data_IF_473056539244
#
_entry.id   IF_473056539244
#
_cell.length_a   1.000
_cell.length_b   1.000
_cell.length_c   1.000
_cell.angle_alpha   90.00
_cell.angle_beta   90.00
_cell.angle_gamma   90.00
#
_symmetry.space_group_name_H-M   'P 1'
#
loop_
_entity.id
_entity.type
_entity.pdbx_description
1 polymer ?
#
# COMPACT_ATOMS: atom_id res chain seq x y z
N UNK A 1 -11.62 0.66 28.65
CA UNK A 1 -12.52 0.17 27.20
C UNK A 1 -13.46 1.35 26.02
N UNK A 2 -14.51 2.45 26.81
CA UNK A 2 -15.01 3.58 26.32
C UNK A 2 -14.40 4.45 25.32
N UNK A 3 -13.35 4.99 25.95
CA UNK A 3 -13.00 6.16 25.39
C UNK A 3 -11.78 5.73 23.68
N UNK A 4 -11.33 4.54 23.63
CA UNK A 4 -11.07 4.43 22.71
C UNK A 4 -11.50 4.09 21.32
N UNK A 5 -12.96 3.30 21.36
CA UNK A 5 -14.12 3.16 20.56
C UNK A 5 -14.82 4.45 19.65
N UNK A 6 -14.26 5.76 20.81
CA UNK A 6 -14.57 7.29 20.33
C UNK A 6 -13.89 7.70 19.38
N UNK A 7 -12.42 7.45 20.20
CA UNK A 7 -11.44 8.25 18.96
C UNK A 7 -11.08 7.78 17.42
N UNK A 8 -11.95 6.40 17.10
CA UNK A 8 -12.00 5.63 16.07
C UNK A 8 -13.14 6.21 15.01
N UNK A 9 -13.92 6.83 15.85
CA UNK A 9 -15.23 7.31 15.51
C UNK A 9 -15.37 8.57 13.98
N UNK A 10 -14.21 9.29 14.57
CA UNK A 10 -14.05 10.69 13.76
C UNK A 10 -12.79 10.79 12.56
N UNK A 11 -12.20 9.57 12.70
CA UNK A 11 -11.40 9.79 11.33
C UNK A 11 -12.65 9.42 10.41
N UNK A 12 -12.78 10.44 9.61
CA UNK A 12 -13.57 10.80 8.29
C UNK A 12 -12.28 9.81 7.45
N UNK A 13 -12.89 9.22 6.52
CA UNK A 13 -11.49 8.29 5.94
C UNK A 13 -11.25 9.80 4.81
N UNK A 14 -9.64 9.67 4.73
CA UNK A 14 -8.91 10.76 3.69
C UNK A 14 -9.20 11.07 2.16
N UNK A 15 -10.04 9.31 2.20
CA UNK A 15 -10.93 9.39 0.77
C UNK A 15 -11.46 10.86 -0.19
N UNK A 16 -11.87 11.08 1.31
CA UNK A 16 -12.82 12.20 0.42
C UNK A 16 -12.41 13.64 0.31
N UNK A 17 -11.25 13.75 0.86
CA UNK A 17 -10.53 15.33 0.32
C UNK A 17 -10.07 15.14 -0.99
N UNK A 18 -9.54 14.35 -1.76
CA UNK A 18 -9.16 13.69 -3.37
C UNK A 18 -10.26 14.51 -4.38
N UNK A 19 -11.60 14.01 -4.26
CA UNK A 19 -12.51 13.77 -5.34
C UNK A 19 -13.01 15.47 -4.71
N UNK A 20 -12.58 16.49 -3.93
CA UNK A 20 -12.56 17.81 -3.77
C UNK A 20 -11.60 18.92 -3.87
N UNK A 21 -10.36 18.23 -4.02
CA UNK A 21 -9.28 18.65 -4.60
C UNK A 21 -9.37 18.40 -6.07
N UNK A 22 -9.83 17.04 -7.11
CA UNK A 22 -9.72 17.58 -8.45
C UNK A 22 -10.87 17.79 -9.13
N UNK A 23 -12.22 17.84 -8.48
CA UNK A 23 -13.65 18.93 -9.00
C UNK A 23 -13.02 20.23 -8.34
N UNK A 24 -11.92 21.34 -7.51
CA UNK A 24 -12.06 22.23 -7.18
C UNK A 24 -10.46 22.62 -8.11
N UNK A 25 -9.83 21.72 -8.81
CA UNK A 25 -8.83 22.07 -9.65
C UNK A 25 -9.26 21.79 -10.93
N UNK A 26 -10.17 20.97 -11.39
CA UNK A 26 -11.08 21.23 -13.18
C UNK A 26 -12.57 22.11 -12.67
N UNK A 27 -12.82 22.77 -11.95
CA UNK A 27 -13.51 23.65 -11.71
C UNK A 27 -12.79 25.12 -11.53
N UNK A 28 -11.38 24.71 -11.21
CA UNK A 28 -10.80 26.16 -11.26
C UNK A 28 -10.25 26.32 -13.28
N UNK A 29 -9.99 25.43 -13.84
CA UNK A 29 -9.47 25.53 -14.90
C UNK A 29 -10.80 25.43 -15.64
N UNK A 30 -11.99 25.02 -15.46
CA UNK A 30 -13.44 25.58 -16.23
C UNK A 30 -13.22 27.25 -15.72
N UNK A 31 -13.39 27.85 -14.72
CA UNK A 31 -13.68 28.92 -14.10
C UNK A 31 -12.68 29.91 -15.16
N UNK A 32 -10.93 29.70 -15.11
CA UNK A 32 -9.96 29.80 -15.81
C UNK A 32 -10.59 30.15 -17.58
N UNK A 33 -11.14 29.65 -18.17
CA UNK A 33 -10.94 29.01 -19.69
C UNK A 33 -12.15 30.15 -19.47
N UNK A 34 -13.64 30.18 -18.85
CA UNK A 34 -14.37 30.88 -18.87
C UNK A 34 -14.52 32.63 -18.71
N UNK A 35 -13.39 32.87 -17.82
CA UNK A 35 -12.75 33.91 -17.37
C UNK A 35 -11.61 34.86 -18.89
N UNK A 36 -10.99 34.04 -19.62
CA UNK A 36 -10.48 33.98 -20.73
C UNK A 36 -11.53 34.15 -22.16
N UNK A 37 -12.64 33.46 -21.89
CA UNK A 37 -13.14 33.66 -23.11
C UNK A 37 -13.96 35.00 -23.11
N UNK A 38 -14.74 35.01 -21.90
CA UNK A 38 -15.08 36.46 -21.34
C UNK A 38 -13.99 37.65 -21.85
N UNK A 39 -12.89 37.51 -21.44
CA UNK A 39 -11.88 38.48 -21.46
C UNK A 39 -11.35 38.80 -23.10
N UNK A 40 -11.32 38.00 -23.91
CA UNK A 40 -11.08 37.68 -25.06
C UNK A 40 -12.43 38.36 -26.06
N UNK A 41 -13.39 38.73 -25.80
CA UNK A 41 -14.65 39.52 -26.00
C UNK A 41 -14.38 41.35 -25.40
N UNK A 42 -13.37 41.26 -24.86
CA UNK A 42 -13.11 42.85 -24.61
C UNK A 42 -11.92 43.08 -25.08
N UNK A 43 -11.69 44.24 -26.37
CA UNK A 43 -9.77 44.68 -26.62
C UNK A 43 -8.90 44.58 -25.43
N UNK A 44 -8.43 43.81 -24.44
CA UNK A 44 -7.46 43.63 -23.67
C UNK A 44 -7.12 43.03 -22.60
N UNK A 45 -6.52 41.63 -23.23
CA UNK A 45 -6.15 41.07 -22.46
C UNK A 45 -4.79 40.74 -22.05
N UNK A 46 -4.55 41.52 -20.28
CA UNK A 46 -3.05 41.98 -20.14
C UNK A 46 -1.96 40.64 -20.48
N UNK A 47 -0.91 40.59 -20.27
CA UNK A 47 -0.08 39.41 -20.58
C UNK A 47 0.40 38.64 -19.72
N UNK A 48 -0.04 39.08 -18.48
CA UNK A 48 -0.32 38.36 -17.18
C UNK A 48 -1.01 37.44 -16.68
N UNK A 49 -2.01 37.68 -17.92
CA UNK A 49 -3.00 36.60 -17.58
C UNK A 49 -2.85 34.78 -18.13
N UNK A 50 -1.87 35.31 -19.44
CA UNK A 50 -1.93 33.76 -19.89
C UNK A 50 -0.85 32.97 -18.86
N UNK A 51 0.06 34.15 -18.37
CA UNK A 51 1.04 33.04 -16.93
C UNK A 51 0.47 32.70 -15.95
N UNK A 52 -0.57 33.30 -15.12
CA UNK A 52 -1.49 32.72 -14.69
C UNK A 52 -2.21 31.26 -14.63
N UNK A 53 -2.70 31.25 -16.18
CA UNK A 53 -3.23 29.73 -16.39
C UNK A 53 -2.14 28.96 -16.73
N UNK A 54 -1.45 29.49 -17.36
CA UNK A 54 0.07 28.75 -17.32
C UNK A 54 0.38 27.93 -16.66
N UNK A 55 0.78 29.10 -15.10
CA UNK A 55 1.12 28.49 -14.07
C UNK A 55 0.06 27.09 -13.48
N UNK A 56 -1.01 27.56 -13.67
CA UNK A 56 -2.17 26.84 -12.92
C UNK A 56 -2.23 25.29 -13.63
N UNK A 57 -2.17 25.26 -15.05
CA UNK A 57 -1.97 24.09 -15.35
C UNK A 57 -1.05 23.61 -15.36
N UNK A 58 0.07 24.19 -15.35
CA UNK A 58 1.26 23.52 -14.63
C UNK A 58 1.50 22.58 -13.34
N UNK A 59 0.73 22.79 -12.40
CA UNK A 59 0.84 22.37 -11.59
C UNK A 59 -0.33 21.31 -11.72
N UNK A 60 -1.44 21.78 -12.16
CA UNK A 60 -2.72 20.93 -12.26
C UNK A 60 -2.47 19.40 -13.10
N UNK A 61 -1.53 19.43 -14.13
CA UNK A 61 -1.29 18.70 -15.14
C UNK A 61 -0.77 17.22 -14.40
N UNK A 62 0.12 17.28 -13.88
CA UNK A 62 0.93 15.94 -12.71
C UNK A 62 0.01 15.50 -11.86
N UNK A 63 -0.87 16.47 -11.30
CA UNK A 63 -1.58 15.92 -10.44
C UNK A 63 -2.78 15.41 -10.78
N UNK A 64 -3.55 15.63 -11.60
CA UNK A 64 -4.00 15.05 -12.85
C UNK A 64 -4.06 13.79 -13.42
N UNK A 65 -2.61 13.76 -13.58
CA UNK A 65 -1.71 12.99 -14.67
C UNK A 65 -1.83 11.51 -13.32
N UNK A 66 -1.12 11.82 -12.09
CA UNK A 66 -1.10 10.81 -11.06
C UNK A 66 -2.07 10.58 -10.51
N UNK A 67 -2.92 10.66 -10.70
CA UNK A 67 -4.59 10.55 -10.15
C UNK A 67 -5.59 9.66 -11.16
N UNK A 68 -5.45 9.59 -11.96
CA UNK A 68 -6.50 9.75 -13.18
C UNK A 68 -5.63 8.24 -13.86
N UNK A 69 -4.15 8.67 -14.57
CA UNK A 69 -3.57 8.28 -15.34
C UNK A 69 -2.13 7.43 -14.27
N UNK A 70 -2.04 6.71 -13.41
CA UNK A 70 -0.97 6.89 -12.70
C UNK A 70 0.34 5.36 -14.04
N UNK A 71 1.74 5.75 -14.04
CA UNK A 71 2.21 4.70 -14.74
C UNK A 71 3.23 3.83 -13.44
N UNK A 72 3.27 2.69 -14.92
CA UNK A 72 3.35 1.38 -13.80
C UNK A 72 4.82 1.74 -12.92
N UNK A 73 5.40 2.35 -13.00
CA UNK A 73 6.56 3.32 -12.13
C UNK A 73 5.84 4.03 -11.05
N UNK A 74 4.60 5.16 -11.05
CA UNK A 74 3.99 5.49 -9.97
C UNK A 74 2.99 4.33 -9.44
N UNK A 75 2.07 3.26 -9.74
CA UNK A 75 2.44 2.02 -9.34
C UNK A 75 3.21 1.56 -8.09
N UNK A 76 3.89 0.97 -9.01
CA UNK A 76 5.01 0.34 -8.05
C UNK A 76 5.49 1.02 -6.76
N UNK A 77 5.72 2.86 -7.13
CA UNK A 77 6.10 3.25 -5.88
C UNK A 77 5.33 3.61 -4.66
N UNK A 78 3.57 3.11 -5.04
CA UNK A 78 2.78 3.68 -4.22
C UNK A 78 2.94 2.46 -3.22
N UNK A 79 3.04 0.99 -4.27
CA UNK A 79 3.26 -0.56 -3.05
C UNK A 79 4.23 -0.22 -2.36
N UNK A 80 5.78 0.61 -2.89
CA UNK A 80 6.75 0.38 -2.04
C UNK A 80 6.83 1.10 -0.65
N UNK A 81 5.56 1.98 -0.87
CA UNK A 81 5.43 3.00 -0.12
C UNK A 81 4.37 2.58 1.07
N UNK A 82 3.59 2.02 0.86
CA UNK A 82 2.88 1.26 1.81
C UNK A 82 3.57 -0.01 2.82
N UNK A 83 4.61 -0.68 1.63
CA UNK A 83 5.11 -1.84 2.43
C UNK A 83 6.02 -1.16 3.76
N UNK A 84 6.45 -0.30 3.09
CA UNK A 84 7.67 0.90 4.12
C UNK A 84 6.14 1.20 5.37
N UNK A 85 5.16 2.00 5.00
CA UNK A 85 4.98 2.45 5.71
C UNK A 85 4.48 0.78 7.42
N UNK A 86 3.76 -0.53 6.33
CA UNK A 86 3.35 -1.61 7.20
C UNK A 86 4.79 -2.24 7.87
N UNK A 87 5.71 -2.06 7.41
CA UNK A 87 6.85 -2.63 8.13
C UNK A 87 7.85 -1.72 9.45
N UNK A 88 6.96 -0.50 9.15
CA UNK A 88 7.63 0.65 10.83
C UNK A 88 5.89 0.80 11.50
N UNK A 89 4.99 0.15 10.73
CA UNK A 89 3.53 -0.28 11.84
C UNK A 89 4.50 -1.72 12.62
N UNK A 90 4.51 -2.80 11.94
CA UNK A 90 4.71 -4.03 12.43
C UNK A 90 5.71 -3.60 13.17
N UNK A 91 7.07 -2.89 13.39
CA UNK A 91 7.90 -2.79 14.04
C UNK A 91 7.60 -2.07 15.43
N UNK A 92 6.53 -0.78 15.70
CA UNK A 92 6.49 -0.51 16.39
C UNK A 92 5.50 -1.01 17.06
N UNK A 93 4.30 -2.32 16.56
CA UNK A 93 3.43 -3.46 17.39
C UNK A 93 4.01 -4.21 18.45
N UNK A 94 5.37 -4.33 17.44
CA UNK A 94 6.16 -5.91 18.24
C UNK A 94 6.85 -4.54 19.43
N UNK A 95 7.67 -3.06 19.08
CA UNK A 95 8.23 -2.64 19.80
C UNK A 95 7.49 -2.35 21.43
N UNK A 96 6.04 -2.18 21.20
CA UNK A 96 4.58 -1.87 22.26
C UNK A 96 4.70 -2.92 22.88
N UNK A 97 4.52 -4.33 22.04
CA UNK A 97 4.13 -5.61 22.67
C UNK A 97 5.01 -6.29 23.35
N UNK A 98 6.11 -6.57 22.84
CA UNK A 98 7.34 -7.09 23.36
C UNK A 98 8.50 -6.54 24.02
N UNK A 99 8.40 -5.26 23.43
CA UNK A 99 9.49 -4.20 23.77
C UNK A 99 10.50 -4.17 22.89
N UNK A 100 11.35 -2.96 22.79
CA UNK A 100 11.96 -2.54 21.47
C UNK A 100 13.53 -3.60 21.77
N UNK A 101 14.07 -4.39 22.56
CA UNK A 101 15.35 -5.61 22.28
C UNK A 101 14.54 -6.88 21.27
N UNK A 102 13.24 -6.97 21.02
CA UNK A 102 12.99 -7.57 20.13
C UNK A 102 13.02 -7.54 19.00
N UNK A 103 12.62 -5.77 18.26
CA UNK A 103 13.34 -5.54 17.42
C UNK A 103 14.48 -5.33 16.80
N UNK A 104 15.58 -4.95 17.77
CA UNK A 104 17.18 -5.48 17.71
C UNK A 104 17.22 -6.52 16.91
N UNK A 105 16.69 -7.89 17.83
CA UNK A 105 17.10 -9.25 17.53
C UNK A 105 16.63 -9.04 16.06
N UNK A 106 14.60 -9.16 15.74
CA UNK A 106 14.78 -9.32 14.23
C UNK A 106 14.74 -8.31 13.42
N UNK A 107 15.38 -7.27 13.66
CA UNK A 107 15.13 -6.80 12.67
C UNK A 107 17.22 -5.79 12.36
N UNK A 108 18.02 -6.48 13.07
CA UNK A 108 19.63 -6.24 12.75
C UNK A 108 20.08 -7.02 11.55
N UNK A 109 20.73 -6.02 11.38
CA UNK A 109 20.59 -4.99 9.92
C UNK A 109 22.27 -6.41 9.44
N UNK A 110 22.45 -6.84 10.05
CA UNK A 110 23.86 -8.09 9.31
C UNK A 110 23.14 -9.22 9.39
N UNK A 111 22.87 -9.64 8.21
CA UNK A 111 22.61 -10.82 7.69
C UNK A 111 22.99 -12.31 8.43
N UNK A 112 23.84 -12.07 9.33
CA UNK A 112 24.50 -13.42 10.08
C UNK A 112 23.78 -13.61 11.38
N UNK A 113 22.34 -13.38 11.89
CA UNK A 113 21.54 -13.38 12.49
C UNK A 113 20.23 -14.14 11.86
N UNK A 114 20.08 -14.43 10.48
CA UNK A 114 19.00 -14.71 9.97
C UNK A 114 18.45 -15.92 10.12
N UNK A 115 18.90 -16.94 10.51
CA UNK A 115 18.53 -17.94 11.37
C UNK A 115 17.90 -17.88 12.96
N UNK A 116 18.84 -16.95 13.71
CA UNK A 116 18.16 -16.46 14.95
C UNK A 116 16.93 -15.99 14.99
N UNK A 117 17.41 -14.22 13.71
CA UNK A 117 15.55 -13.97 13.62
C UNK A 117 14.33 -15.25 13.23
N UNK A 118 14.43 -15.75 12.33
CA UNK A 118 13.35 -16.87 12.16
C UNK A 118 13.22 -17.63 13.30
N UNK A 119 14.25 -18.54 14.29
CA UNK A 119 13.70 -18.62 15.70
C UNK A 119 12.71 -18.28 16.46
N UNK A 120 13.24 -16.74 16.90
CA UNK A 120 12.79 -15.79 17.55
C UNK A 120 11.31 -15.40 17.14
N UNK A 121 11.47 -15.34 15.94
CA UNK A 121 9.89 -14.98 15.17
C UNK A 121 8.58 -16.35 15.67
N UNK A 122 9.90 -17.39 15.42
CA UNK A 122 8.78 -19.01 15.49
C UNK A 122 8.25 -19.20 17.07
N UNK A 123 9.04 -18.79 18.20
CA UNK A 123 8.97 -18.73 19.62
C UNK A 123 7.99 -17.89 19.58
N UNK A 124 8.18 -16.29 19.41
CA UNK A 124 7.27 -15.64 19.85
C UNK A 124 5.28 -15.64 19.08
N UNK A 125 5.74 -16.30 17.83
CA UNK A 125 4.00 -16.50 17.63
C UNK A 125 3.60 -17.73 18.50
N UNK A 126 4.27 -18.67 18.67
CA UNK A 126 3.25 -19.48 19.58
C UNK A 126 3.67 -19.18 21.04
N UNK A 127 4.06 -17.65 21.70
CA UNK A 127 3.97 -17.08 23.12
C UNK A 127 2.71 -16.81 23.36
N UNK A 128 2.42 -16.78 24.51
CA UNK A 128 1.18 -16.41 25.30
C UNK A 128 0.70 -15.16 24.55
N UNK A 129 1.46 -13.76 24.68
CA UNK A 129 1.52 -12.71 23.97
C UNK A 129 0.83 -12.48 22.56
N UNK A 130 1.07 -13.29 21.66
CA UNK A 130 0.66 -13.21 20.15
C UNK A 130 -0.23 -14.43 20.23
N UNK A 131 -0.68 -15.48 20.73
CA UNK A 131 -1.90 -16.45 21.07
C UNK A 131 -2.89 -15.64 21.53
N UNK A 132 -3.00 -14.59 22.34
CA UNK A 132 -4.20 -14.02 22.76
C UNK A 132 -4.34 -12.55 21.90
N UNK A 133 -2.98 -11.82 21.12
CA UNK A 133 -3.41 -10.54 20.98
C UNK A 133 -3.28 -11.03 19.23
N UNK A 134 -4.52 -11.07 18.04
CA UNK A 134 -4.03 -11.07 16.94
C UNK A 134 -3.53 -10.34 15.60
N UNK A 135 -3.44 -9.05 15.98
CA UNK A 135 -2.53 -7.94 15.35
C UNK A 135 -1.23 -8.26 15.49
N UNK A 136 -1.18 -8.81 17.20
CA UNK A 136 0.62 -9.08 17.20
C UNK A 136 1.05 -9.89 16.22
N UNK A 137 0.33 -11.06 16.75
CA UNK A 137 0.76 -12.41 15.72
C UNK A 137 0.84 -12.49 14.19
N UNK A 138 -0.30 -11.50 13.42
CA UNK A 138 -0.56 -10.97 12.27
C UNK A 138 0.77 -10.49 11.91
N UNK A 139 1.28 -9.02 12.67
CA UNK A 139 3.09 -8.67 12.47
C UNK A 139 4.02 -9.38 12.40
N UNK A 140 3.90 -10.33 13.12
CA UNK A 140 4.71 -11.80 13.57
C UNK A 140 4.72 -12.58 12.64
N UNK A 141 3.74 -13.36 11.95
CA UNK A 141 3.41 -13.64 11.07
C UNK A 141 3.73 -13.01 9.56
N UNK A 142 3.82 -11.87 8.93
CA UNK A 142 4.21 -11.56 8.16
C UNK A 142 5.83 -10.48 8.32
N UNK A 143 6.44 -10.29 9.42
CA UNK A 143 7.99 -10.27 9.67
C UNK A 143 7.95 -11.36 9.41
N UNK A 144 8.10 -12.72 9.51
CA UNK A 144 8.50 -14.03 9.14
C UNK A 144 8.53 -14.62 7.67
N UNK A 145 7.29 -14.45 7.19
CA UNK A 145 7.36 -14.52 5.91
C UNK A 145 8.12 -13.98 5.21
N UNK A 146 8.33 -12.45 5.52
CA UNK A 146 9.40 -11.67 4.51
C UNK A 146 10.62 -11.93 4.71
N UNK A 147 11.23 -12.59 5.87
CA UNK A 147 12.71 -12.92 6.45
C UNK A 147 12.25 -14.08 5.08
N UNK A 148 11.88 -15.00 5.09
CA UNK A 148 11.72 -15.84 4.44
C UNK A 148 11.80 -15.45 2.44
N UNK A 149 10.96 -14.74 2.25
CA UNK A 149 11.02 -14.17 0.93
C UNK A 149 12.66 -13.77 0.26
N UNK A 150 13.42 -12.73 1.45
CA UNK A 150 14.76 -12.62 1.42
C UNK A 150 15.80 -13.77 1.62
N UNK A 151 15.21 -14.75 1.64
CA UNK A 151 15.66 -15.94 1.85
C UNK A 151 15.19 -16.77 1.08
N UNK A 152 15.07 -16.44 -0.16
CA UNK A 152 14.90 -17.81 -1.58
C UNK A 152 14.03 -18.26 -0.99
N UNK A 153 13.18 -18.22 0.21
CA UNK A 153 12.18 -20.03 0.61
C UNK A 153 10.75 -19.22 0.02
N UNK A 154 10.11 -18.88 -0.99
CA UNK A 154 9.09 -18.91 -1.11
C UNK A 154 7.79 -19.70 -0.71
N UNK A 155 7.97 -21.15 -0.45
CA UNK A 155 6.98 -22.23 0.16
C UNK A 155 6.84 -21.61 1.46
N UNK A 156 8.15 -21.64 2.66
CA UNK A 156 7.66 -21.11 3.83
C UNK A 156 7.40 -19.42 4.06
N UNK A 157 7.50 -18.87 3.31
CA UNK A 157 6.81 -17.62 3.05
C UNK A 157 5.28 -17.95 2.80
N UNK A 158 4.95 -18.61 1.89
CA UNK A 158 3.38 -18.72 1.78
C UNK A 158 2.77 -19.40 3.04
N UNK A 159 3.28 -19.92 3.79
CA UNK A 159 3.31 -21.10 4.95
C UNK A 159 2.24 -19.96 5.91
N UNK A 160 3.43 -18.63 6.45
CA UNK A 160 2.74 -17.91 7.36
C UNK A 160 2.55 -17.07 6.64
N UNK A 161 1.74 -16.53 5.39
CA UNK A 161 1.19 -15.76 4.77
C UNK A 161 -0.51 -16.29 4.50
N UNK A 162 -0.29 -17.49 4.70
CA UNK A 162 -1.48 -18.30 4.66
C UNK A 162 -2.18 -18.13 6.18
N UNK A 163 -1.33 -18.05 7.14
CA UNK A 163 -1.62 -18.11 8.76
C UNK A 163 -2.00 -16.41 8.71
N UNK A 164 -1.41 -15.69 7.82
CA UNK A 164 -1.49 -14.06 8.42
C UNK A 164 -3.39 -13.76 7.98
N UNK A 165 -3.19 -14.42 6.56
CA UNK A 165 -4.69 -13.91 6.02
C UNK A 165 -5.66 -15.14 6.50
N UNK A 166 -5.45 -15.84 7.36
CA UNK A 166 -6.36 -16.44 8.50
C UNK A 166 -6.77 -15.51 9.44
N UNK A 167 -6.18 -14.31 9.72
CA UNK A 167 -6.15 -13.33 10.47
C UNK A 167 -7.17 -12.00 10.28
N UNK A 168 -6.23 -11.72 9.02
CA UNK A 168 -6.77 -10.56 8.17
C UNK A 168 -7.27 -11.11 6.99
N UNK A 169 -7.94 -11.28 6.31
CA UNK A 169 -8.65 -12.37 4.69
C UNK A 169 -8.23 -11.23 3.71
N UNK A 170 -8.74 -9.93 3.79
CA UNK A 170 -8.95 -9.07 2.94
C UNK A 170 -7.22 -7.74 3.13
N UNK A 171 -6.25 -8.08 3.82
CA UNK A 171 -5.33 -7.22 3.94
C UNK A 171 -4.39 -7.43 2.52
N UNK A 172 -4.37 -6.11 1.56
CA UNK A 172 -3.85 -6.50 0.68
C UNK A 172 -2.62 -6.58 0.60
N UNK A 173 -1.40 -5.82 1.37
CA UNK A 173 -0.01 -6.33 1.13
C UNK A 173 0.05 -8.38 1.59
N UNK A 174 -0.50 -8.70 2.30
CA UNK A 174 -0.32 -10.03 2.74
C UNK A 174 -0.95 -11.06 1.91
N UNK A 175 -2.05 -10.70 0.66
CA UNK A 175 -2.28 -10.96 -0.07
C UNK A 175 -1.51 -10.76 -1.68
N UNK A 176 -1.07 -9.63 -1.97
CA UNK A 176 -0.33 -9.48 -2.94
C UNK A 176 0.68 -10.17 -2.67
N UNK A 177 1.32 -10.21 -1.65
CA UNK A 177 3.15 -11.09 -1.45
C UNK A 177 2.60 -12.14 -1.51
N UNK A 178 1.73 -12.89 -0.85
CA UNK A 178 1.40 -14.55 -1.31
C UNK A 178 1.37 -14.67 -2.65
N UNK A 179 0.31 -13.90 -3.20
CA UNK A 179 0.31 -14.03 -5.14
C UNK A 179 1.67 -13.78 -5.60
N UNK A 180 2.63 -12.97 -4.92
CA UNK A 180 3.86 -13.25 -5.81
C UNK A 180 4.77 -14.36 -5.74
N UNK A 181 5.04 -14.72 -4.29
CA UNK A 181 5.39 -15.88 -3.75
C UNK A 181 5.05 -17.10 -4.32
N UNK A 182 3.86 -17.24 -5.17
CA UNK A 182 3.08 -18.34 -6.20
C UNK A 182 3.67 -18.46 -7.24
N UNK A 183 3.57 -17.14 -7.83
CA UNK A 183 4.38 -16.57 -8.93
C UNK A 183 5.97 -16.89 -9.19
N UNK A 184 6.78 -16.97 -8.44
CA UNK A 184 7.65 -17.61 -8.15
C UNK A 184 8.10 -19.19 -7.72
N UNK A 185 7.24 -19.53 -7.64
CA UNK A 185 7.12 -20.78 -7.65
C UNK A 185 6.55 -21.35 -8.87
N UNK A 186 5.81 -20.82 -9.52
CA UNK A 186 5.48 -20.99 -10.73
C UNK A 186 3.81 -21.08 -11.00
N UNK A 187 2.79 -21.65 -9.71
CA UNK A 187 1.26 -21.39 -9.56
C UNK A 187 1.28 -20.26 -9.96
N UNK A 188 0.91 -19.82 -10.79
CA UNK A 188 0.19 -18.82 -12.01
C UNK A 188 -1.31 -19.08 -11.49
N UNK A 189 -1.97 -19.99 -11.64
CA UNK A 189 -3.75 -20.06 -10.68
C UNK A 189 -3.44 -19.10 -9.40
N UNK A 190 -3.04 -19.97 -8.96
CA UNK A 190 -2.95 -19.56 -7.00
C UNK A 190 -2.41 -17.75 -7.07
N UNK A 191 -1.54 -17.56 -7.80
CA UNK A 191 -1.12 -15.86 -7.89
C UNK A 191 -2.35 -15.14 -8.26
N UNK A 192 -3.09 -15.89 -9.70
CA UNK A 192 -3.85 -14.99 -9.87
C UNK A 192 -5.52 -14.81 -8.73
N UNK A 193 -5.41 -15.74 -7.90
CA UNK A 193 -6.68 -16.00 -7.17
C UNK A 193 -6.62 -14.91 -5.71
N UNK A 194 -5.11 -14.55 -5.59
CA UNK A 194 -4.40 -14.42 -5.01
C UNK A 194 -4.40 -12.32 -4.72
N UNK A 195 -3.95 -12.31 -5.83
CA UNK A 195 -4.31 -10.90 -6.54
C UNK A 195 -5.40 -10.28 -6.65
N UNK A 196 -6.87 -11.02 -6.75
CA UNK A 196 -7.82 -11.11 -6.72
C UNK A 196 -8.64 -10.91 -5.43
N UNK A 197 -8.20 -11.63 -4.57
CA UNK A 197 -8.34 -11.36 -3.21
C UNK A 197 -7.74 -10.00 -2.30
N UNK A 198 -6.35 -9.25 -2.77
CA UNK A 198 -6.10 -8.38 -2.39
C UNK A 198 -6.74 -6.87 -2.93
N UNK A 199 -7.63 -7.06 -3.81
CA UNK A 199 -8.21 -6.18 -4.43
C UNK A 199 -9.58 -6.48 -3.32
N UNK A 200 -10.02 -6.95 -2.72
CA UNK A 200 -11.02 -7.04 -1.71
C UNK A 200 -10.34 -6.17 -0.33
N UNK A 201 -9.39 -5.45 -0.37
CA UNK A 201 -8.95 -4.58 1.00
C UNK A 201 -9.84 -3.51 1.15
N UNK A 202 -10.76 -3.38 2.13
CA UNK A 202 -11.29 -2.62 2.33
C UNK A 202 -10.70 -0.92 2.93
N UNK A 203 -10.06 -0.91 3.57
CA UNK A 203 -9.23 -0.49 4.26
C UNK A 203 -7.84 0.27 3.68
N UNK A 204 -7.42 0.05 2.67
CA UNK A 204 -5.81 0.26 2.39
C UNK A 204 -5.59 0.00 0.84
N UNK A 205 -6.61 0.13 -0.12
CA UNK A 205 -6.93 -0.36 -1.36
C UNK A 205 -6.40 1.49 -2.29
N UNK A 206 -5.44 1.91 -2.58
CA UNK A 206 -5.21 3.11 -3.60
C UNK A 206 -5.59 2.75 -4.88
N UNK A 207 -5.89 3.28 -5.86
CA UNK A 207 -6.41 3.06 -7.32
C UNK A 207 -4.82 2.75 -7.76
N UNK A 208 -3.37 3.03 -7.45
CA UNK A 208 -2.22 2.51 -8.12
C UNK A 208 -2.16 1.27 -7.94
N UNK A 209 -2.49 0.70 -6.60
CA UNK A 209 -2.71 -0.74 -5.69
C UNK A 209 -3.38 -1.81 -6.62
N UNK A 210 -4.46 -0.89 -6.88
CA UNK A 210 -5.46 -1.55 -7.73
C UNK A 210 -4.92 -2.05 -9.17
N UNK A 211 -4.39 -0.99 -9.71
CA UNK A 211 -3.69 -1.31 -11.35
C UNK A 211 -2.52 -2.19 -10.91
N UNK A 212 -1.80 -2.01 -10.06
CA UNK A 212 -0.87 -3.04 -10.38
C UNK A 212 -1.23 -4.39 -9.82
N UNK A 213 -2.05 -4.51 -8.96
CA UNK A 213 -2.39 -6.13 -9.19
C UNK A 213 -3.13 -6.56 -10.75
N UNK A 214 -4.22 -5.93 -10.75
CA UNK A 214 -4.81 -6.00 -12.08
C UNK A 214 -4.04 -6.47 -13.59
N UNK A 215 -2.78 -5.29 -13.49
CA UNK A 215 -2.10 -5.54 -14.26
C UNK A 215 -0.86 -6.65 -14.11
N UNK A 216 -0.71 -7.56 -13.11
CA UNK A 216 -0.04 -8.84 -12.93
C UNK A 216 -1.04 -10.05 -12.82
N UNK A 217 -2.27 -9.39 -13.12
CA UNK A 217 -3.03 -10.65 -13.01
C UNK A 217 -2.91 -10.91 -15.03
N UNK A 218 -3.19 -9.49 -15.53
CA UNK A 218 -3.29 -9.34 -16.98
C UNK A 218 -1.92 -10.26 -17.52
N UNK A 219 -0.58 -10.10 -17.01
CA UNK A 219 0.41 -10.63 -17.71
C UNK A 219 0.86 -11.92 -17.35
N UNK A 220 0.16 -12.47 -16.11
CA UNK A 220 -0.01 -14.00 -16.49
C UNK A 220 -1.07 -14.61 -17.32
N UNK A 221 -2.23 -13.75 -17.52
CA UNK A 221 -3.01 -14.24 -18.45
C UNK A 221 -2.47 -14.39 -19.66
N UNK A 222 -1.72 -13.31 -20.05
CA UNK A 222 -0.60 -13.14 -21.46
C UNK A 222 0.51 -14.12 -21.91
N UNK A 223 0.74 -14.48 -20.63
CA UNK A 223 1.87 -15.30 -20.60
C UNK A 223 3.42 -15.18 -20.77
N UNK A 224 3.11 -14.21 -20.17
CA UNK A 224 3.95 -12.81 -20.35
C UNK A 224 5.17 -13.12 -19.18
N UNK A 225 6.25 -13.85 -18.68
CA UNK A 225 7.47 -14.35 -18.07
C UNK A 225 8.70 -13.08 -18.18
#
# INVERSE_FOLDING_TARGET
>A
MQKKRQDDADRKPATTRFPLLAVAVVGGLFAALGVSYWLLGHEGVHPLWLIGVAAIISIALPVLRANFFPSAKDCTSEYTFHEKCLKEQIRRQIAEKLGAAEIGRLYSRAGTFRDSAIDRCRELIHADPARNDPELRFALLLALARIYEHSGEPGKSIQHLTEAIDIEPHHFIANFRLAMNYEWMGDNPSAVLHYRQALGDPDGLSRAMEKLAVAQMERIRKGES
#
